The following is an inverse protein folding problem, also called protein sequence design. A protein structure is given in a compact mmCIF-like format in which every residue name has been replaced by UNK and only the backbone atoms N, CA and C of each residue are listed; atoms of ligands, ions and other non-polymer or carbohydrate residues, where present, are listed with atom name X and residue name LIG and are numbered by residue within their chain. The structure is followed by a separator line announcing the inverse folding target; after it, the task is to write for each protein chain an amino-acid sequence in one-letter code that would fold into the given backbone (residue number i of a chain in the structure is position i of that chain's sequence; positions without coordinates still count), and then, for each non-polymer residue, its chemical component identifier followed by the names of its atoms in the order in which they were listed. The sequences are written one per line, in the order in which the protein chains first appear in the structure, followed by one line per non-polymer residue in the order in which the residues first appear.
data_IF_777921435017
#
_entry.id   IF_777921435017
#
_cell.length_a   1.000
_cell.length_b   1.000
_cell.length_c   1.000
_cell.angle_alpha   90.00
_cell.angle_beta   90.00
_cell.angle_gamma   90.00
#
_symmetry.space_group_name_H-M   'P 1'
#
loop_
_entity.id
_entity.type
_entity.pdbx_description
1 polymer ?
#
# COMPACT_ATOMS: atom_id res chain seq x y z
N UNK A 1 12.41 -4.06 36.61
CA UNK A 1 12.06 -3.14 35.12
C UNK A 1 11.41 -4.59 34.18
N UNK A 2 10.26 -4.02 33.79
CA UNK A 2 9.79 -5.96 32.75
C UNK A 2 10.42 -4.98 31.58
N UNK A 3 11.19 -5.70 31.16
CA UNK A 3 11.32 -5.63 29.80
C UNK A 3 10.25 -6.36 28.78
N UNK A 4 8.98 -4.87 28.22
CA UNK A 4 8.15 -5.31 27.45
C UNK A 4 8.94 -5.71 25.93
N UNK A 5 9.78 -7.13 25.78
CA UNK A 5 9.71 -7.75 24.11
C UNK A 5 8.64 -7.59 24.26
N UNK A 6 7.90 -6.62 23.10
CA UNK A 6 7.26 -6.56 22.06
C UNK A 6 7.58 -7.52 21.14
N UNK A 7 7.07 -8.63 21.28
CA UNK A 7 7.28 -9.75 20.08
C UNK A 7 7.21 -9.34 18.82
N UNK A 8 8.52 -9.58 18.25
CA UNK A 8 8.90 -8.92 17.21
C UNK A 8 8.41 -10.49 16.46
N UNK A 9 6.83 -10.29 15.82
CA UNK A 9 6.09 -11.13 15.20
C UNK A 9 6.80 -11.20 13.42
N UNK A 10 7.93 -12.24 13.51
CA UNK A 10 8.84 -12.42 12.36
C UNK A 10 7.38 -12.86 11.31
N UNK A 11 7.37 -11.73 10.01
CA UNK A 11 6.00 -11.91 9.07
C UNK A 11 6.72 -13.23 8.20
N UNK A 12 5.73 -13.44 8.00
CA UNK A 12 6.26 -15.17 6.98
C UNK A 12 6.85 -14.89 5.32
N UNK A 13 7.63 -15.50 5.13
CA UNK A 13 8.19 -14.83 3.84
C UNK A 13 7.23 -14.91 2.71
N UNK A 14 6.26 -15.31 3.05
CA UNK A 14 5.09 -15.24 1.97
C UNK A 14 4.15 -13.98 1.88
N UNK A 15 4.17 -13.69 3.24
CA UNK A 15 3.33 -12.98 3.61
C UNK A 15 4.54 -11.20 3.46
N UNK A 16 5.62 -11.54 3.16
CA UNK A 16 6.38 -10.42 3.07
C UNK A 16 6.32 -9.74 1.31
N UNK A 17 6.64 -11.03 0.87
CA UNK A 17 6.57 -10.99 -0.63
C UNK A 17 5.23 -11.26 -1.18
N UNK A 18 4.12 -11.15 -0.33
CA UNK A 18 2.80 -10.76 -1.05
C UNK A 18 2.41 -9.36 -0.70
N UNK A 19 3.16 -8.45 0.84
CA UNK A 19 3.06 -7.09 0.81
C UNK A 19 3.90 -6.68 0.07
N UNK A 20 4.88 -6.79 -0.55
CA UNK A 20 6.00 -5.95 -1.36
C UNK A 20 5.38 -6.24 -2.77
N UNK A 21 4.57 -7.00 -3.31
CA UNK A 21 3.83 -7.16 -4.68
C UNK A 21 2.70 -6.21 -4.73
N UNK A 22 2.21 -6.03 -3.52
CA UNK A 22 1.24 -5.36 -3.47
C UNK A 22 1.45 -3.82 -3.71
N UNK A 23 2.57 -3.40 -3.35
CA UNK A 23 2.86 -2.02 -3.05
C UNK A 23 3.52 -2.09 -4.06
N UNK A 24 4.40 -2.93 -4.83
CA UNK A 24 4.44 -2.51 -6.32
C UNK A 24 3.71 -2.27 -7.41
N UNK A 25 2.66 -2.74 -6.89
CA UNK A 25 1.39 -2.62 -8.13
C UNK A 25 0.75 -1.46 -7.77
N UNK A 26 0.83 -0.71 -6.84
CA UNK A 26 0.31 0.75 -6.28
C UNK A 26 1.32 2.13 -6.85
N UNK A 27 2.67 1.41 -6.70
CA UNK A 27 4.00 2.49 -6.94
C UNK A 27 3.61 2.57 -8.62
N UNK A 28 3.10 1.39 -9.89
CA UNK A 28 2.86 1.00 -10.88
C UNK A 28 1.93 1.67 -11.23
N UNK A 29 1.04 1.78 -10.36
CA UNK A 29 -0.41 2.91 -10.54
C UNK A 29 0.20 4.17 -10.46
N UNK A 30 0.73 4.83 -9.46
CA UNK A 30 1.32 6.17 -9.40
C UNK A 30 1.82 6.99 -10.44
N UNK A 31 3.11 5.91 -11.00
CA UNK A 31 3.83 5.81 -11.98
C UNK A 31 3.15 6.29 -13.28
N UNK A 32 2.13 5.68 -13.46
CA UNK A 32 1.02 5.93 -14.42
C UNK A 32 0.25 6.93 -14.41
N UNK A 33 -0.34 7.22 -13.89
CA UNK A 33 -0.68 8.95 -12.77
C UNK A 33 0.27 9.37 -13.11
N UNK A 34 1.52 10.03 -12.60
CA UNK A 34 2.39 10.47 -12.97
C UNK A 34 3.00 10.98 -14.38
N UNK A 35 3.21 9.74 -15.41
CA UNK A 35 3.12 9.88 -16.61
C UNK A 35 1.94 10.71 -17.13
N UNK A 36 1.21 10.71 -17.01
CA UNK A 36 -0.27 11.02 -17.30
C UNK A 36 0.02 12.71 -17.49
N UNK A 37 -0.02 12.72 -16.17
CA UNK A 37 0.57 14.51 -15.71
C UNK A 37 1.83 15.40 -16.49
N UNK A 38 2.84 14.35 -16.98
CA UNK A 38 4.05 14.57 -17.55
C UNK A 38 3.50 14.77 -19.07
N UNK A 39 2.65 14.06 -19.44
CA UNK A 39 3.03 13.96 -20.76
C UNK A 39 1.49 14.49 -21.78
N UNK A 40 0.72 15.36 -20.74
CA UNK A 40 -0.73 15.18 -21.34
C UNK A 40 -0.89 17.05 -21.21
N UNK A 41 -1.30 17.81 -22.63
CA UNK A 41 -1.11 18.68 -22.45
C UNK A 41 -2.62 19.28 -21.89
N UNK A 42 -3.39 18.41 -21.42
CA UNK A 42 -4.53 18.48 -20.83
C UNK A 42 -4.94 17.79 -20.24
N UNK A 43 -4.58 17.96 -19.03
CA UNK A 43 -4.88 17.18 -17.48
C UNK A 43 -6.15 16.96 -17.64
N UNK A 44 -6.89 15.63 -17.60
CA UNK A 44 -8.20 14.80 -17.43
C UNK A 44 -8.23 14.97 -16.08
N UNK A 45 -9.22 15.80 -15.50
CA UNK A 45 -9.02 15.80 -13.96
C UNK A 45 -9.39 14.58 -12.99
N UNK A 46 -10.31 13.99 -13.78
CA UNK A 46 -11.50 12.76 -13.37
C UNK A 46 -10.55 12.03 -13.34
N UNK A 47 -9.32 11.26 -14.57
CA UNK A 47 -8.89 10.15 -14.12
C UNK A 47 -8.25 10.01 -12.99
N UNK A 48 -6.89 11.71 -12.85
CA UNK A 48 -6.05 11.24 -11.72
C UNK A 48 -6.69 11.22 -10.72
N UNK A 49 -7.54 11.95 -10.64
CA UNK A 49 -8.69 12.13 -9.22
C UNK A 49 -9.01 10.68 -8.92
N UNK A 50 -9.38 10.04 -9.52
CA UNK A 50 -10.03 8.51 -9.56
C UNK A 50 -8.65 7.71 -9.10
N UNK A 51 -7.87 7.67 -10.17
CA UNK A 51 -6.30 6.96 -10.04
C UNK A 51 -5.63 6.82 -8.56
N UNK A 52 -6.09 8.55 -7.95
CA UNK A 52 -5.81 8.53 -7.01
C UNK A 52 -6.18 8.32 -5.51
N UNK A 53 -7.54 8.17 -5.88
CA UNK A 53 -8.74 7.71 -4.60
C UNK A 53 -8.60 6.17 -4.58
N UNK A 54 -8.46 5.56 -5.92
CA UNK A 54 -8.15 4.15 -6.04
C UNK A 54 -7.03 3.74 -5.24
N UNK A 55 -5.89 4.31 -5.39
CA UNK A 55 -4.68 3.95 -4.28
C UNK A 55 -4.48 4.68 -3.04
N UNK A 56 -5.49 5.31 -2.93
CA UNK A 56 -5.39 5.57 -1.58
C UNK A 56 -6.41 4.45 -0.87
N UNK A 57 -7.59 4.22 -1.31
CA UNK A 57 -8.67 3.17 -0.52
C UNK A 57 -8.07 1.79 -0.79
N UNK A 58 -6.92 1.25 -1.45
CA UNK A 58 -6.20 0.02 -1.79
C UNK A 58 -5.11 -0.20 -0.08
N UNK A 59 -4.33 1.60 -0.17
CA UNK A 59 -3.50 1.32 0.85
C UNK A 59 -4.13 1.27 2.10
N UNK A 60 -5.35 1.80 2.58
CA UNK A 60 -6.19 1.70 3.78
C UNK A 60 -6.35 0.59 4.10
N UNK A 61 -7.14 -0.35 2.92
CA UNK A 61 -7.51 -1.59 3.38
C UNK A 61 -6.09 -2.72 3.48
N UNK A 62 -5.13 -2.49 2.82
CA UNK A 62 -3.72 -2.94 2.90
C UNK A 62 -3.34 -3.14 4.43
N UNK A 63 -3.37 -1.41 5.09
CA UNK A 63 -3.15 -1.32 6.21
C UNK A 63 -3.74 -1.97 7.16
N UNK A 64 -4.76 -2.18 7.14
CA UNK A 64 -5.83 -2.88 8.16
C UNK A 64 -5.51 -4.55 8.03
N UNK A 65 -5.30 -4.85 6.71
CA UNK A 65 -4.68 -6.11 6.62
C UNK A 65 -3.29 -6.57 7.34
N UNK A 66 -2.29 -5.40 7.42
CA UNK A 66 -0.96 -5.88 7.57
C UNK A 66 -1.24 -5.85 8.83
N UNK A 67 -2.20 -4.90 9.46
CA UNK A 67 -2.62 -5.04 11.04
C UNK A 67 -2.93 -5.96 11.81
N UNK A 68 -3.53 -6.78 10.86
CA UNK A 68 -4.14 -7.90 11.36
C UNK A 68 -3.16 -8.90 11.52
N UNK A 69 -2.18 -9.39 9.97
CA UNK A 69 -1.63 -10.01 10.20
C UNK A 69 -0.58 -9.96 11.32
N UNK A 70 0.19 -8.62 11.43
CA UNK A 70 1.20 -8.64 12.87
C UNK A 70 0.81 -8.75 14.23
N UNK A 71 -0.70 -8.35 14.31
CA UNK A 71 -1.36 -8.27 15.47
C UNK A 71 -2.77 -9.29 16.13
N UNK A 72 -2.93 -10.01 15.46
CA UNK A 72 -4.29 -10.79 15.80
C UNK A 72 -4.53 -11.40 16.76
N UNK A 73 -3.20 -12.13 17.54
CA UNK A 73 -3.39 -12.42 18.70
C UNK A 73 -3.16 -12.04 20.32
N UNK A 74 -3.74 -11.42 20.27
CA UNK A 74 -3.97 -10.85 21.78
C UNK A 74 -5.48 -11.45 22.22
#
# INVERSE_FOLDING_TARGET
MNNMQKGIKTISGWHRDFFASFLRSQLATLQNVLAEIENSDRLEGGYVEESLKQVENKLRRFRKLYRNICYRNN
#
